data_IF_137653683954
#
_entry.id   IF_137653683954
#
_cell.length_a   1.000
_cell.length_b   1.000
_cell.length_c   1.000
_cell.angle_alpha   90.00
_cell.angle_beta   90.00
_cell.angle_gamma   90.00
#
_symmetry.space_group_name_H-M   'P 1'
#
loop_
_entity.id
_entity.type
_entity.pdbx_description
1 polymer ?
#
# COMPACT_ATOMS: atom_id res chain seq x y z
N UNK A 1 43.34 32.06 17.03
CA UNK A 1 43.43 30.70 17.01
C UNK A 1 41.96 30.16 17.91
N UNK A 2 40.60 30.45 17.62
CA UNK A 2 39.15 30.00 18.06
C UNK A 2 38.23 30.09 16.86
N UNK A 3 38.49 30.70 15.44
CA UNK A 3 37.54 30.84 14.93
C UNK A 3 37.11 29.81 14.20
N UNK A 4 38.33 28.90 13.64
CA UNK A 4 38.16 28.24 12.69
C UNK A 4 37.72 26.57 13.10
N UNK A 5 38.08 26.34 14.45
CA UNK A 5 37.19 25.20 14.92
C UNK A 5 35.72 25.41 15.68
N UNK A 6 35.61 26.62 15.76
CA UNK A 6 33.91 27.06 16.17
C UNK A 6 32.82 27.24 14.65
N UNK A 7 33.58 27.39 13.53
CA UNK A 7 32.62 27.30 12.50
C UNK A 7 32.50 26.15 11.85
N UNK A 8 33.66 25.18 12.30
CA UNK A 8 33.43 23.75 11.71
C UNK A 8 33.20 23.18 12.41
N UNK A 9 32.97 23.16 13.99
CA UNK A 9 31.52 22.74 14.91
C UNK A 9 30.29 23.12 14.33
N UNK A 10 30.13 24.28 14.16
CA UNK A 10 28.90 24.55 13.63
C UNK A 10 28.29 24.03 12.10
N UNK A 11 29.22 24.31 10.98
CA UNK A 11 29.12 23.47 9.97
C UNK A 11 28.50 22.36 9.70
N UNK A 12 29.58 20.82 10.91
CA UNK A 12 29.12 19.79 11.28
C UNK A 12 27.42 19.73 11.89
N UNK A 13 27.47 20.46 13.24
CA UNK A 13 26.16 20.73 13.42
C UNK A 13 24.71 20.71 12.69
N UNK A 14 25.51 21.41 11.68
CA UNK A 14 24.05 21.71 10.41
C UNK A 14 23.98 20.64 9.72
N UNK A 15 25.08 20.27 9.44
CA UNK A 15 24.69 19.37 8.35
C UNK A 15 24.34 17.70 8.96
N UNK A 16 25.07 17.65 10.33
CA UNK A 16 24.28 16.48 11.27
C UNK A 16 22.40 16.54 11.46
N UNK A 17 22.51 18.06 11.77
CA UNK A 17 20.76 18.39 11.95
C UNK A 17 20.03 17.97 10.61
N UNK A 18 20.43 18.41 9.60
CA UNK A 18 19.70 18.29 8.13
C UNK A 18 19.75 16.92 7.82
N UNK A 19 20.86 15.67 7.79
CA UNK A 19 20.83 14.79 8.14
C UNK A 19 19.84 13.70 8.57
N UNK A 20 19.73 14.28 10.08
CA UNK A 20 18.82 13.61 11.29
C UNK A 20 17.36 13.65 10.55
N UNK A 21 17.17 15.49 10.41
CA UNK A 21 15.70 15.92 9.69
C UNK A 21 15.48 15.08 8.13
N UNK A 22 16.27 14.69 7.41
CA UNK A 22 16.02 13.65 5.89
C UNK A 22 15.64 12.51 5.99
N UNK A 23 16.71 11.78 7.29
CA UNK A 23 16.07 10.68 7.73
C UNK A 23 14.91 10.42 8.57
N UNK A 24 13.95 11.16 9.65
CA UNK A 24 12.73 11.35 10.12
C UNK A 24 12.08 11.61 8.79
N UNK A 25 11.91 12.68 8.08
CA UNK A 25 11.28 12.80 7.37
C UNK A 25 11.23 11.62 6.01
N UNK A 26 12.00 10.89 5.36
CA UNK A 26 12.04 9.44 4.75
C UNK A 26 11.03 8.65 5.40
N UNK A 27 11.88 8.27 6.77
CA UNK A 27 10.86 7.48 7.87
C UNK A 27 9.45 7.20 7.83
N UNK A 28 9.28 9.04 7.78
CA UNK A 28 8.01 9.00 7.89
C UNK A 28 7.27 9.10 7.05
N UNK A 29 7.68 8.92 5.44
CA UNK A 29 7.38 8.73 4.25
C UNK A 29 6.51 7.16 4.57
N UNK A 30 7.67 6.61 5.02
CA UNK A 30 7.74 4.94 4.57
C UNK A 30 6.55 4.37 5.61
N UNK A 31 6.38 5.12 6.94
CA UNK A 31 5.63 4.39 7.61
C UNK A 31 4.26 5.12 6.98
N UNK A 32 3.65 6.19 6.26
CA UNK A 32 2.95 6.88 5.79
C UNK A 32 2.18 5.98 4.50
N UNK A 33 3.13 5.47 4.21
CA UNK A 33 2.88 4.40 2.25
C UNK A 33 2.31 3.15 3.51
N UNK A 34 3.42 2.83 4.02
CA UNK A 34 2.66 1.42 4.91
C UNK A 34 1.18 1.62 5.52
N UNK A 35 1.53 2.14 6.31
CA UNK A 35 -0.15 2.60 6.76
C UNK A 35 -1.30 3.29 5.56
N UNK A 36 -1.05 3.65 4.61
CA UNK A 36 -1.99 3.83 3.58
C UNK A 36 -1.87 2.53 2.71
N UNK A 37 -1.21 1.22 2.49
CA UNK A 37 -1.87 -0.27 2.05
C UNK A 37 -2.28 -0.50 2.46
N UNK A 38 -2.02 -0.67 4.06
CA UNK A 38 -2.96 -1.35 5.40
C UNK A 38 -4.41 -0.68 5.26
N UNK A 39 -4.57 0.13 5.20
CA UNK A 39 -5.96 1.03 4.89
C UNK A 39 -6.57 0.51 3.20
N UNK A 40 -6.02 0.32 2.79
CA UNK A 40 -6.37 -0.17 1.37
C UNK A 40 -6.50 -1.42 1.42
N UNK A 41 -5.84 -2.17 1.73
CA UNK A 41 -6.38 -3.44 2.17
C UNK A 41 -7.68 -4.07 3.06
N UNK A 42 -7.60 -3.13 4.36
CA UNK A 42 -8.74 -3.36 5.35
C UNK A 42 -9.91 -2.61 4.39
N UNK A 43 -9.96 -1.46 3.42
CA UNK A 43 -11.03 -1.51 3.04
C UNK A 43 -11.04 -2.50 1.16
N UNK A 44 -10.23 -2.82 1.23
CA UNK A 44 -10.81 -4.04 -0.43
C UNK A 44 -11.69 -4.32 -0.92
N UNK A 45 -12.78 -5.22 0.03
CA UNK A 45 -13.64 -5.76 -0.30
C UNK A 45 -14.99 -4.77 -0.60
N UNK A 46 -14.72 -3.48 0.22
CA UNK A 46 -15.53 -2.14 -0.12
C UNK A 46 -15.28 -1.12 -0.74
N UNK A 47 -14.19 -1.21 -1.50
CA UNK A 47 -13.74 -0.44 -2.86
C UNK A 47 -13.90 -1.67 -4.16
N UNK A 48 -14.04 -2.67 -4.50
CA UNK A 48 -14.03 -3.76 -4.90
C UNK A 48 -15.63 -4.14 -5.48
N UNK A 49 -16.62 -3.41 -4.39
CA UNK A 49 -17.76 -3.39 -4.51
C UNK A 49 -18.73 -1.92 -5.00
N UNK A 50 -18.12 -1.34 -4.76
CA UNK A 50 -18.02 0.54 -5.32
C UNK A 50 -17.00 0.50 -6.70
N UNK A 51 -16.51 -0.47 -6.68
CA UNK A 51 -16.01 0.07 -8.25
C UNK A 51 -16.91 -0.91 -9.31
N UNK A 52 -17.94 -2.01 -9.18
CA UNK A 52 -18.75 -2.82 -9.87
C UNK A 52 -19.88 -1.63 -9.82
N UNK A 53 -20.12 -1.06 -9.00
CA UNK A 53 -21.26 -0.22 -8.51
C UNK A 53 -21.05 1.15 -9.45
N UNK A 54 -20.05 1.58 -9.87
CA UNK A 54 -19.14 2.80 -10.68
C UNK A 54 -19.29 2.53 -11.97
N UNK A 55 -18.39 1.11 -12.14
CA UNK A 55 -18.61 0.84 -13.66
C UNK A 55 -20.21 1.13 -14.53
N UNK A 56 -20.99 0.24 -13.72
CA UNK A 56 -22.34 0.40 -14.31
C UNK A 56 -23.00 2.07 -14.58
N UNK A 57 -22.41 2.42 -13.71
CA UNK A 57 -23.13 4.03 -13.95
C UNK A 57 -22.03 4.67 -14.75
N UNK A 58 -20.60 4.97 -14.51
CA UNK A 58 -19.95 5.39 -15.54
C UNK A 58 -19.98 4.97 -17.45
N UNK A 59 -20.72 3.69 -17.24
CA UNK A 59 -21.00 3.37 -18.66
C UNK A 59 -22.11 4.32 -19.46
N UNK A 60 -22.95 4.09 -18.24
CA UNK A 60 -24.48 4.71 -18.40
C UNK A 60 -24.52 6.34 -18.57
N UNK A 61 -23.85 6.95 -17.94
CA UNK A 61 -23.41 8.64 -18.14
C UNK A 61 -22.59 8.39 -19.14
N UNK A 62 -21.40 8.01 -20.05
CA UNK A 62 -20.91 8.45 -21.01
C UNK A 62 -22.04 7.70 -22.20
N UNK A 63 -22.95 6.82 -21.93
CA UNK A 63 -23.89 6.33 -23.31
C UNK A 63 -24.67 7.66 -23.18
N UNK A 64 -24.93 8.27 -22.15
CA UNK A 64 -26.52 9.26 -22.66
C UNK A 64 -25.81 10.93 -22.60
N UNK A 65 -24.60 11.11 -23.11
CA UNK A 65 -23.48 12.34 -23.18
C UNK A 65 -22.29 12.09 -24.19
N UNK A 66 -22.46 12.25 -25.58
CA UNK A 66 -21.61 12.54 -26.45
C UNK A 66 -20.63 13.44 -26.46
N UNK A 67 -20.75 14.34 -25.76
CA UNK A 67 -19.77 15.98 -24.99
C UNK A 67 -19.05 15.15 -23.88
N UNK A 68 -17.36 14.90 -24.09
CA UNK A 68 -16.62 14.20 -23.92
C UNK A 68 -16.09 14.97 -22.27
N UNK A 69 -16.67 15.84 -22.56
CA UNK A 69 -15.56 17.40 -21.83
C UNK A 69 -15.90 17.69 -20.81
N UNK A 70 -16.91 16.86 -20.37
CA UNK A 70 -17.84 17.04 -18.53
C UNK A 70 -17.28 16.20 -17.89
N UNK A 71 -15.82 15.97 -17.93
CA UNK A 71 -15.59 15.13 -16.88
C UNK A 71 -16.00 16.01 -14.92
N UNK A 72 -16.95 15.54 -14.50
CA UNK A 72 -17.55 15.97 -13.25
C UNK A 72 -16.17 15.52 -12.06
N UNK A 73 -16.19 16.41 -11.07
CA UNK A 73 -15.42 16.03 -10.30
C UNK A 73 -15.62 14.56 -9.52
N UNK A 74 -17.02 14.31 -9.67
CA UNK A 74 -17.15 12.94 -9.56
C UNK A 74 -16.66 11.91 -10.13
N UNK A 75 -16.48 12.12 -11.45
CA UNK A 75 -16.46 11.18 -12.37
C UNK A 75 -14.80 11.06 -12.23
N UNK A 76 -14.21 11.78 -11.71
CA UNK A 76 -12.05 11.81 -11.77
C UNK A 76 -12.27 11.25 -10.73
N UNK A 77 -12.75 11.09 -9.26
CA UNK A 77 -12.75 10.58 -8.15
C UNK A 77 -13.06 8.96 -8.49
N UNK A 78 -14.40 8.57 -9.08
CA UNK A 78 -14.46 7.18 -9.12
C UNK A 78 -12.97 6.64 -10.13
N UNK A 79 -12.85 7.31 -11.38
CA UNK A 79 -11.98 7.03 -11.93
C UNK A 79 -10.31 6.73 -11.13
N UNK A 80 -9.80 7.89 -9.82
CA UNK A 80 -9.06 7.19 -9.65
C UNK A 80 -9.15 6.05 -8.46
N UNK A 81 -9.94 6.12 -7.99
CA UNK A 81 -10.55 4.54 -7.30
C UNK A 81 -10.23 3.60 -8.32
N UNK A 82 -10.81 3.55 -9.11
CA UNK A 82 -10.95 2.27 -10.61
C UNK A 82 -9.17 1.86 -10.60
N UNK A 83 -8.54 2.82 -10.60
CA UNK A 83 -7.42 3.08 -11.33
C UNK A 83 -6.33 2.33 -10.17
N UNK A 84 -6.87 2.10 -9.48
CA UNK A 84 -5.83 2.33 -7.22
C UNK A 84 -6.29 1.01 -7.61
N UNK A 85 -7.60 0.33 -7.60
CA UNK A 85 -8.18 -1.15 -7.34
C UNK A 85 -7.27 -1.81 -8.93
N UNK A 86 -7.48 -1.65 -9.77
CA UNK A 86 -6.71 -2.28 -10.46
C UNK A 86 -5.29 -2.44 -10.39
N UNK A 87 -4.27 -1.33 -9.63
CA UNK A 87 -2.96 -1.71 -9.60
C UNK A 87 -2.97 -2.35 -8.38
N UNK A 88 -3.81 -2.09 -7.41
CA UNK A 88 -3.88 -3.37 -6.47
C UNK A 88 -3.77 -4.71 -6.90
N UNK A 89 -4.94 -5.22 -7.61
CA UNK A 89 -5.19 -6.49 -8.08
C UNK A 89 -3.96 -6.88 -8.89
N UNK A 90 -3.06 -5.89 -9.89
CA UNK A 90 -2.07 -6.20 -10.90
C UNK A 90 -0.63 -6.99 -9.52
N UNK A 91 -0.86 -5.88 -8.64
CA UNK A 91 0.47 -6.31 -7.14
C UNK A 91 0.06 -7.60 -6.51
N UNK A 92 -1.07 -7.95 -6.22
CA UNK A 92 -1.32 -8.73 -5.87
C UNK A 92 -0.97 -10.23 -6.36
N UNK A 93 -1.65 -10.24 -7.48
CA UNK A 93 -1.20 -11.25 -8.69
C UNK A 93 0.13 -11.40 -8.92
N UNK A 94 1.13 -10.52 -9.03
CA UNK A 94 2.17 -10.55 -8.64
C UNK A 94 3.01 -11.05 -7.68
N UNK A 95 2.17 -10.72 -6.46
CA UNK A 95 2.68 -10.90 -5.05
C UNK A 95 2.80 -12.74 -4.98
N UNK A 96 1.03 -12.81 -5.28
CA UNK A 96 0.71 -14.71 -4.93
C UNK A 96 1.90 -15.31 -5.88
N UNK A 97 2.29 -15.12 -7.84
CA UNK A 97 3.00 -15.89 -7.99
C UNK A 97 4.77 -15.81 -7.69
N UNK A 98 4.86 -15.05 -6.74
CA UNK A 98 6.02 -14.75 -6.21
C UNK A 98 6.52 -15.52 -5.31
N UNK A 99 5.26 -15.56 -4.36
CA UNK A 99 4.89 -16.45 -2.99
C UNK A 99 4.93 -17.74 -3.69
N UNK A 100 4.36 -18.08 -4.67
CA UNK A 100 4.09 -19.57 -4.81
C UNK A 100 5.86 -20.05 -5.62
N UNK A 101 6.54 -19.27 -6.21
CA UNK A 101 7.75 -19.64 -6.59
C UNK A 101 8.93 -19.88 -5.89
N UNK A 102 8.53 -19.18 -4.74
CA UNK A 102 9.53 -19.49 -3.17
C UNK A 102 9.48 -20.22 -2.35
N UNK A 103 8.53 -20.90 -2.51
CA UNK A 103 7.33 -22.12 -1.46
C UNK A 103 7.01 -21.47 -0.15
N UNK A 104 6.83 -20.45 -0.51
CA UNK A 104 5.76 -19.18 0.89
C UNK A 104 4.64 -19.13 0.61
N UNK A 105 4.00 -20.15 -0.69
CA UNK A 105 2.20 -19.80 -1.06
C UNK A 105 1.75 -19.54 0.50
N UNK A 106 1.68 -20.87 1.60
CA UNK A 106 1.01 -20.06 2.96
C UNK A 106 0.76 -18.77 3.49
N UNK A 107 1.96 -17.88 3.85
CA UNK A 107 2.20 -16.69 3.76
C UNK A 107 1.18 -15.72 2.97
N UNK A 108 1.26 -15.73 1.80
CA UNK A 108 0.46 -15.07 1.19
C UNK A 108 -1.01 -16.02 1.45
N UNK A 109 -1.23 -17.19 1.40
CA UNK A 109 -2.65 -17.17 1.87
C UNK A 109 -2.94 -16.96 3.41
N UNK A 110 -2.27 -16.63 4.14
CA UNK A 110 -2.67 -15.92 5.41
C UNK A 110 -3.10 -14.64 5.24
N UNK A 111 -2.35 -13.86 3.89
CA UNK A 111 -3.07 -12.75 3.87
C UNK A 111 -4.06 -12.49 3.24
N UNK A 112 -3.99 -13.78 2.14
CA UNK A 112 -5.39 -13.71 1.48
C UNK A 112 -6.76 -14.10 2.38
N UNK A 113 -6.44 -15.10 3.02
CA UNK A 113 -7.86 -15.26 4.06
C UNK A 113 -8.14 -13.74 5.40
N UNK A 114 -7.15 -13.50 5.80
CA UNK A 114 -7.36 -12.14 6.54
C UNK A 114 -8.42 -11.35 5.33
N UNK A 115 -7.36 -10.42 4.74
CA UNK A 115 -8.00 -9.91 3.94
C UNK A 115 -8.85 -9.46 2.92
N UNK A 116 -9.03 -10.71 2.21
CA UNK A 116 -10.05 -10.97 1.40
C UNK A 116 -11.11 -11.98 1.52
N UNK A 117 -11.17 -12.91 2.55
CA UNK A 117 -11.91 -13.77 2.72
C UNK A 117 -12.71 -13.57 4.05
N UNK A 118 -11.92 -12.48 4.61
CA UNK A 118 -12.48 -11.87 6.22
C UNK A 118 -12.39 -12.90 7.42
N UNK A 119 -11.52 -13.74 7.08
CA UNK A 119 -11.06 -14.44 8.80
C UNK A 119 -10.76 -13.93 9.85
N UNK A 120 -10.76 -14.15 11.06
CA UNK A 120 -10.42 -14.45 12.09
C UNK A 120 -8.67 -14.37 12.21
N UNK A 121 -8.25 -14.16 12.90
CA UNK A 121 -6.77 -15.21 12.79
C UNK A 121 -6.82 -16.73 13.62
N UNK A 122 -7.90 -16.72 14.50
CA UNK A 122 -8.14 -17.65 15.12
C UNK A 122 -8.33 -19.39 14.18
N UNK A 123 -9.46 -18.20 12.80
CA UNK A 123 -9.54 -19.70 11.67
C UNK A 123 -8.23 -19.52 10.72
N UNK A 124 -7.69 -19.09 10.99
CA UNK A 124 -6.15 -19.16 9.98
C UNK A 124 -5.13 -19.57 10.29
N UNK A 125 -5.53 -19.65 11.83
CA UNK A 125 -4.76 -20.65 12.64
C UNK A 125 -5.05 -22.05 13.01
N UNK A 126 -6.48 -22.54 12.69
CA UNK A 126 -6.79 -23.59 12.75
C UNK A 126 -6.39 -24.37 10.97
N UNK A 127 -7.10 -23.13 10.01
CA UNK A 127 -7.04 -23.67 8.71
C UNK A 127 -5.32 -24.06 8.53
N UNK A 128 -4.61 -23.32 8.72
CA UNK A 128 -3.20 -23.10 8.13
C UNK A 128 -2.51 -24.14 8.90
N UNK A 129 -2.69 -24.69 10.35
CA UNK A 129 -2.02 -25.31 11.71
C UNK A 129 -1.09 -24.12 12.09
N UNK A 130 -0.81 -23.20 12.59
CA UNK A 130 0.27 -22.07 12.70
C UNK A 130 -0.01 -21.59 14.15
N UNK A 131 0.88 -21.24 14.26
CA UNK A 131 1.09 -20.68 15.93
C UNK A 131 0.22 -19.22 15.81
N UNK A 132 0.19 -18.71 17.13
CA UNK A 132 -0.42 -17.62 17.65
C UNK A 132 -0.21 -16.31 16.15
N UNK A 133 0.70 -15.87 16.32
CA UNK A 133 1.50 -15.09 15.73
C UNK A 133 1.83 -15.24 14.44
N UNK A 134 1.61 -16.24 13.64
CA UNK A 134 2.33 -16.49 12.41
C UNK A 134 1.05 -15.61 11.18
N UNK A 135 -0.07 -15.69 11.81
CA UNK A 135 -1.01 -14.81 10.66
C UNK A 135 -0.69 -13.33 10.31
N UNK A 136 -0.64 -12.97 11.77
CA UNK A 136 -0.29 -11.35 11.54
C UNK A 136 1.04 -11.28 11.02
N UNK A 137 2.14 -11.81 11.36
CA UNK A 137 3.69 -11.60 10.57
C UNK A 137 3.78 -12.39 9.30
N UNK A 138 2.86 -13.13 8.90
CA UNK A 138 2.95 -13.38 7.10
C UNK A 138 2.29 -12.08 6.35
N UNK A 139 0.80 -11.89 6.94
CA UNK A 139 -0.04 -10.72 6.54
C UNK A 139 0.99 -9.58 6.61
N UNK A 140 1.45 -9.05 7.33
CA UNK A 140 2.44 -8.19 7.60
C UNK A 140 3.66 -7.78 6.71
N UNK A 141 4.26 -9.27 6.67
CA UNK A 141 5.33 -8.93 5.39
C UNK A 141 4.58 -9.09 3.81
N UNK A 142 3.37 -9.36 3.71
CA UNK A 142 2.80 -9.32 2.58
C UNK A 142 2.64 -8.02 2.57
N UNK A 143 1.92 -7.22 3.61
CA UNK A 143 1.74 -5.52 3.41
C UNK A 143 3.21 -4.74 3.02
N UNK A 144 3.98 -5.31 3.32
CA UNK A 144 5.23 -4.30 2.97
C UNK A 144 5.57 -4.57 1.73
N UNK A 145 5.57 -6.00 1.31
CA UNK A 145 5.83 -5.87 -0.30
C UNK A 145 4.86 -5.55 -1.18
N UNK A 146 3.48 -5.72 -0.95
CA UNK A 146 2.19 -4.66 -1.63
C UNK A 146 2.90 -2.81 -1.38
N UNK A 147 3.48 -2.45 -0.26
CA UNK A 147 3.48 -1.23 -0.18
C UNK A 147 4.74 -0.60 -0.86
N UNK A 148 5.60 -1.59 -1.70
CA UNK A 148 6.62 -1.12 -2.71
C UNK A 148 5.99 -1.63 -3.99
N UNK A 149 5.53 -2.59 -4.20
CA UNK A 149 4.64 -2.27 -5.94
C UNK A 149 3.72 -1.46 -5.72
N UNK A 150 2.98 -0.48 -5.09
CA UNK A 150 1.85 0.54 -5.15
C UNK A 150 2.83 1.25 -4.94
N UNK A 151 3.87 2.07 -4.31
CA UNK A 151 4.30 3.34 -4.22
C UNK A 151 5.48 3.39 -5.21
N UNK A 152 6.37 2.11 -5.25
CA UNK A 152 7.75 2.12 -5.85
C UNK A 152 8.91 2.59 -5.39
N UNK A 153 9.42 3.44 -5.49
CA UNK A 153 10.65 4.34 -5.13
C UNK A 153 10.88 4.64 -4.05
N UNK A 154 9.66 5.35 -3.70
CA UNK A 154 8.75 6.32 -2.59
C UNK A 154 8.65 5.53 -1.20
N UNK A 155 8.34 3.74 -1.33
CA UNK A 155 8.03 2.82 -0.39
C UNK A 155 9.40 2.83 0.20
N UNK A 156 10.50 2.91 -0.53
CA UNK A 156 11.71 2.75 -0.12
C UNK A 156 12.48 4.10 0.86
N UNK A 157 11.56 5.17 0.61
CA UNK A 157 12.11 6.24 1.11
C UNK A 157 12.84 6.70 0.71
N UNK A 158 13.47 6.40 -0.47
CA UNK A 158 14.46 7.42 -1.33
C UNK A 158 13.67 8.16 -2.39
#
# INVERSE_FOLDING_TARGET
>A
MNDIDVYDIIKKAINEAIREYDREKIMSYKDKRLHNTRLLMKNYNKLSSHIDDVKANVEFEILENEDKVWLTSIARTKLRTMKMMAHIDSALKILKKRFKKECMEYKYKAFELYYIEEKTNEEIMDFLKCGKNQPKIWSELVLNELSILLWGVEALGM
#
